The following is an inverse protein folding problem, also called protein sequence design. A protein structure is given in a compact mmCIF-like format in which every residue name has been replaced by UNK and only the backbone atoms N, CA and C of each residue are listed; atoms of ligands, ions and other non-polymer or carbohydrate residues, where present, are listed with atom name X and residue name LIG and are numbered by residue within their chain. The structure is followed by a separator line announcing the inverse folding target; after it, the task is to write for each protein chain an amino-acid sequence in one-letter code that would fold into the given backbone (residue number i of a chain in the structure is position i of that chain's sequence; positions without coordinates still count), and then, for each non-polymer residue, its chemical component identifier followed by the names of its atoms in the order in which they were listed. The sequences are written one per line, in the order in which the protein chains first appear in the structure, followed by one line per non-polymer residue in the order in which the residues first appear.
data_IF_584980226522
#
_entry.id   IF_584980226522
#
_cell.length_a   1.000
_cell.length_b   1.000
_cell.length_c   1.000
_cell.angle_alpha   90.00
_cell.angle_beta   90.00
_cell.angle_gamma   90.00
#
_symmetry.space_group_name_H-M   'P 1'
#
loop_
_entity.id
_entity.type
_entity.pdbx_description
1 polymer ?
#
# COMPACT_ATOMS: atom_id res chain seq x y z
N UNK A 1 -6.24 -14.22 -4.96
CA UNK A 1 -6.04 -14.15 -3.34
C UNK A 1 -7.25 -13.31 -3.22
N UNK A 2 -8.31 -13.64 -1.65
CA UNK A 2 -9.12 -13.17 -1.23
C UNK A 2 -8.97 -11.70 -0.50
N UNK A 3 -9.53 -10.75 -0.91
CA UNK A 3 -9.36 -9.20 0.14
C UNK A 3 -10.48 -9.22 0.95
N UNK A 4 -10.85 -8.69 2.30
CA UNK A 4 -11.89 -8.59 2.94
C UNK A 4 -11.67 -7.17 3.26
N UNK A 5 -12.89 -6.24 2.88
CA UNK A 5 -12.62 -4.55 3.36
C UNK A 5 -14.10 -4.42 4.50
N UNK A 6 -13.84 -3.90 5.39
CA UNK A 6 -14.69 -3.91 6.51
C UNK A 6 -14.64 -2.33 6.66
N UNK A 7 -16.12 -2.42 6.06
CA UNK A 7 -16.71 -0.46 5.64
C UNK A 7 -17.59 -0.52 7.26
N UNK A 8 -17.17 0.22 8.63
CA UNK A 8 -17.72 -0.16 9.99
C UNK A 8 -18.56 0.67 10.02
N UNK A 9 -18.76 2.10 9.07
CA UNK A 9 -19.19 3.07 9.39
C UNK A 9 -21.09 2.45 8.82
N UNK A 10 -20.66 1.67 7.83
CA UNK A 10 -22.28 1.48 6.71
C UNK A 10 -22.25 -0.21 7.55
N UNK A 11 -21.44 -0.82 8.35
CA UNK A 11 -21.41 -2.38 8.60
C UNK A 11 -21.39 -3.32 7.33
N UNK A 12 -20.29 -2.86 6.51
CA UNK A 12 -20.60 -3.59 5.11
C UNK A 12 -19.32 -4.52 5.13
N UNK A 13 -19.12 -5.94 5.16
CA UNK A 13 -18.24 -6.65 4.30
C UNK A 13 -17.90 -6.78 3.16
N UNK A 14 -17.22 -6.25 2.07
CA UNK A 14 -17.28 -6.49 0.82
C UNK A 14 -15.95 -7.52 0.76
N UNK A 15 -16.42 -8.52 0.20
CA UNK A 15 -15.46 -9.62 -0.25
C UNK A 15 -15.56 -9.35 -1.88
N UNK A 16 -13.71 -9.75 -2.36
CA UNK A 16 -13.34 -8.99 -3.27
C UNK A 16 -12.14 -10.31 -3.67
N UNK A 17 -11.66 -10.46 -5.13
CA UNK A 17 -10.87 -11.27 -5.23
C UNK A 17 -9.75 -10.48 -5.92
N UNK A 18 -8.29 -10.33 -5.79
CA UNK A 18 -7.06 -9.75 -6.30
C UNK A 18 -7.02 -10.83 -7.81
N UNK A 19 -7.11 -9.88 -8.52
CA UNK A 19 -7.31 -9.86 -9.83
C UNK A 19 -5.44 -9.85 -10.03
N UNK A 20 -5.11 -11.13 -10.90
CA UNK A 20 -4.00 -11.29 -10.91
C UNK A 20 -3.61 -11.09 -12.17
N UNK A 21 -2.57 -9.84 -11.85
CA UNK A 21 -1.85 -8.82 -12.76
C UNK A 21 -2.31 -7.10 -12.45
N UNK A 22 -3.60 -7.34 -11.52
CA UNK A 22 -3.61 -6.20 -11.17
C UNK A 22 -2.28 -5.38 -9.78
N UNK A 23 -1.60 -4.41 -9.94
CA UNK A 23 -0.94 -3.52 -9.40
C UNK A 23 -1.87 -2.42 -8.15
N UNK A 24 -1.31 -3.02 -6.98
CA UNK A 24 -2.18 -2.34 -6.06
C UNK A 24 -1.44 -1.71 -4.46
N UNK A 25 -1.59 -0.63 -4.31
CA UNK A 25 -0.92 -0.63 -2.93
C UNK A 25 -0.25 -1.15 -1.75
N UNK A 26 -1.01 -2.12 -1.99
CA UNK A 26 0.35 -3.40 -1.19
C UNK A 26 1.27 -4.16 -1.51
N UNK A 27 1.44 -4.00 -3.09
CA UNK A 27 2.59 -4.82 -3.47
C UNK A 27 3.79 -4.00 -3.56
N UNK A 28 3.58 -1.96 -3.49
CA UNK A 28 4.80 -1.41 -3.42
C UNK A 28 4.90 -1.25 -1.59
N UNK A 29 4.49 -2.11 -0.46
CA UNK A 29 4.17 -1.75 0.68
C UNK A 29 5.08 -3.50 0.85
N UNK A 30 4.76 -3.84 -0.04
CA UNK A 30 5.02 -5.70 0.65
C UNK A 30 6.70 -5.75 -0.12
N UNK A 31 6.81 -5.10 -1.02
CA UNK A 31 8.31 -5.01 -2.00
C UNK A 31 8.39 -5.85 -2.88
N UNK A 32 7.01 -6.24 -3.45
CA UNK A 32 6.81 -6.67 -4.78
C UNK A 32 6.71 -5.48 -6.29
N UNK A 33 8.04 -5.45 -6.58
CA UNK A 33 7.88 -4.04 -7.69
C UNK A 33 8.42 -4.69 -8.98
N UNK A 34 7.90 -5.75 -9.51
CA UNK A 34 7.81 -6.81 -10.79
C UNK A 34 7.44 -5.74 -11.41
N UNK A 35 6.22 -4.76 -11.36
CA UNK A 35 5.85 -3.94 -12.43
C UNK A 35 6.08 -2.54 -11.98
N UNK A 36 7.22 -1.90 -11.17
CA UNK A 36 7.33 -0.59 -10.77
C UNK A 36 8.71 -0.62 -10.91
N UNK A 37 8.88 0.65 -11.60
CA UNK A 37 10.23 0.92 -12.28
C UNK A 37 10.97 2.43 -10.93
N UNK A 38 12.11 2.22 -10.94
CA UNK A 38 13.06 3.45 -9.65
C UNK A 38 13.48 4.19 -10.71
N UNK A 39 13.58 5.49 -9.90
CA UNK A 39 14.69 6.58 -10.94
C UNK A 39 15.96 6.29 -9.54
N UNK A 40 17.18 6.74 -10.22
CA UNK A 40 18.50 6.62 -9.62
C UNK A 40 18.13 7.27 -7.88
N UNK A 41 18.44 6.63 -6.98
CA UNK A 41 18.26 6.93 -5.68
C UNK A 41 18.96 8.70 -5.43
N UNK A 42 18.05 8.76 -4.78
CA UNK A 42 18.90 10.38 -4.06
C UNK A 42 19.56 10.13 -2.73
N UNK A 43 20.36 10.08 -2.32
CA UNK A 43 21.16 9.91 -0.49
C UNK A 43 21.23 11.44 -0.28
N UNK A 44 20.46 11.43 0.97
CA UNK A 44 20.52 11.83 1.91
C UNK A 44 21.71 11.57 2.76
N UNK A 45 21.80 12.78 4.04
CA UNK A 45 22.52 12.40 5.40
C UNK A 45 22.33 11.15 5.95
N UNK A 46 20.84 11.05 6.02
CA UNK A 46 19.99 9.97 6.99
C UNK A 46 19.71 9.28 6.25
N UNK A 47 18.81 9.65 4.90
CA UNK A 47 17.66 8.66 4.20
C UNK A 47 18.16 8.65 3.30
N UNK A 48 17.26 7.99 2.66
CA UNK A 48 17.00 8.02 0.84
C UNK A 48 15.82 7.74 0.26
N UNK A 49 16.19 8.99 -0.44
CA UNK A 49 14.26 9.36 -1.71
C UNK A 49 14.73 8.48 -2.83
N UNK A 50 13.68 7.81 -3.34
CA UNK A 50 13.84 7.37 -4.85
C UNK A 50 12.23 7.76 -5.48
N UNK A 51 12.44 8.17 -6.23
CA UNK A 51 10.69 8.29 -6.95
C UNK A 51 10.58 6.83 -7.77
N UNK A 52 9.05 6.82 -8.13
CA UNK A 52 8.99 5.52 -8.96
C UNK A 52 7.87 5.93 -9.64
N UNK A 53 7.62 4.84 -10.72
CA UNK A 53 6.82 4.92 -12.01
C UNK A 53 5.94 3.74 -11.84
N UNK A 54 4.31 3.35 -11.79
CA UNK A 54 3.74 2.46 -12.05
C UNK A 54 2.80 2.22 -13.30
N UNK A 55 3.98 2.40 -14.41
CA UNK A 55 3.17 2.69 -15.74
C UNK A 55 1.80 2.08 -16.05
N UNK A 56 1.65 0.87 -15.68
CA UNK A 56 0.19 0.35 -16.20
C UNK A 56 -0.99 1.22 -15.82
N UNK A 57 -0.92 1.62 -14.63
CA UNK A 57 -1.86 2.34 -13.50
C UNK A 57 -1.70 3.73 -14.15
N UNK A 58 -0.59 4.30 -14.59
CA UNK A 58 -0.19 5.61 -15.01
C UNK A 58 0.19 6.43 -13.51
N UNK A 59 0.53 5.53 -12.50
CA UNK A 59 0.43 6.66 -11.24
C UNK A 59 2.11 6.37 -11.13
N UNK A 60 2.52 7.64 -10.46
CA UNK A 60 3.77 7.45 -9.84
C UNK A 60 4.06 8.25 -8.63
N UNK A 61 5.12 8.35 -7.97
CA UNK A 61 5.19 8.99 -6.62
C UNK A 61 6.84 8.65 -6.24
N UNK A 62 6.88 8.86 -4.67
CA UNK A 62 8.00 8.86 -4.19
C UNK A 62 7.90 7.69 -2.81
N UNK A 63 9.05 7.16 -2.95
CA UNK A 63 9.30 6.62 -1.00
C UNK A 63 10.60 7.01 -1.04
N UNK A 64 10.42 7.61 0.46
CA UNK A 64 11.67 8.01 1.77
C UNK A 64 11.70 7.01 2.71
N UNK A 65 12.89 6.76 2.75
CA UNK A 65 13.10 5.34 3.71
C UNK A 65 14.69 5.85 4.52
N UNK A 66 15.00 5.43 5.94
CA UNK A 66 15.95 5.47 6.29
C UNK A 66 16.91 4.95 5.85
N UNK A 67 18.15 5.43 6.07
CA UNK A 67 19.17 5.05 5.48
C UNK A 67 19.45 3.02 6.51
N UNK A 68 18.94 2.93 7.63
CA UNK A 68 18.66 2.07 8.47
C UNK A 68 17.11 0.95 7.53
N UNK A 69 16.83 1.57 6.25
CA UNK A 69 15.86 0.41 6.15
C UNK A 69 14.48 0.91 6.66
N UNK A 70 14.24 1.53 7.58
CA UNK A 70 12.97 2.15 8.14
C UNK A 70 11.82 3.10 7.27
N UNK A 71 11.32 2.61 6.58
CA UNK A 71 10.35 3.68 5.66
C UNK A 71 9.84 4.80 6.82
N UNK A 72 9.65 6.41 5.95
CA UNK A 72 9.52 7.33 6.37
C UNK A 72 8.28 7.72 6.03
N UNK A 73 7.97 7.80 4.52
CA UNK A 73 7.26 8.10 3.84
C UNK A 73 6.87 7.60 2.00
N UNK A 74 5.35 7.56 2.11
CA UNK A 74 5.40 6.89 0.41
C UNK A 74 4.11 7.93 0.17
N UNK A 75 4.92 9.16 -1.29
CA UNK A 75 3.64 9.45 -1.85
C UNK A 75 3.22 8.81 -3.31
N UNK A 76 2.49 8.90 -3.50
CA UNK A 76 1.09 8.41 -4.97
C UNK A 76 0.50 9.39 -5.07
N UNK A 77 0.97 9.43 -6.53
CA UNK A 77 0.13 11.07 -7.72
C UNK A 77 -0.39 9.58 -8.63
N UNK A 78 -1.85 9.45 -8.80
CA UNK A 78 -2.94 8.68 -9.26
C UNK A 78 -3.42 9.54 -10.05
N UNK A 79 -3.27 10.62 -10.45
CA UNK A 79 -4.12 11.70 -11.32
C UNK A 79 -3.73 13.22 -11.12
N UNK A 80 -4.40 13.84 -12.20
CA UNK A 80 -4.00 15.38 -11.70
C UNK A 80 -4.84 16.00 -10.82
N UNK A 81 -3.55 16.20 -9.84
CA UNK A 81 -3.97 17.12 -9.32
C UNK A 81 -4.17 16.24 -7.63
N UNK A 82 -4.34 14.87 -7.85
CA UNK A 82 -4.81 13.83 -6.87
C UNK A 82 -3.40 13.06 -6.62
N UNK A 83 -3.28 13.18 -5.28
CA UNK A 83 -1.90 12.17 -4.49
C UNK A 83 -2.19 11.96 -3.09
N UNK A 84 -1.67 10.54 -2.79
CA UNK A 84 -1.82 10.26 -1.41
C UNK A 84 -0.45 9.87 -0.79
N UNK A 85 -0.43 10.97 0.45
CA UNK A 85 0.82 11.07 1.50
C UNK A 85 0.70 10.37 2.42
N UNK A 86 1.07 9.16 2.87
CA UNK A 86 1.48 8.27 3.62
C UNK A 86 2.84 8.54 4.79
N UNK A 87 2.65 8.83 5.87
CA UNK A 87 3.65 8.85 6.78
C UNK A 87 3.25 7.73 7.98
N UNK A 88 5.20 7.16 8.14
CA UNK A 88 5.11 5.99 8.91
C UNK A 88 5.59 7.05 10.44
N UNK A 89 4.65 7.02 11.13
CA UNK A 89 4.74 7.37 12.69
C UNK A 89 5.02 6.27 13.15
N UNK A 90 5.28 5.32 13.48
CA UNK A 90 6.03 3.97 14.33
C UNK A 90 5.79 2.80 13.15
N UNK A 91 7.28 2.34 13.39
CA UNK A 91 8.16 0.97 12.59
C UNK A 91 8.31 0.19 13.76
N UNK A 92 8.02 -1.20 13.54
CA UNK A 92 8.15 -2.25 14.72
C UNK A 92 8.72 -3.63 13.36
N UNK A 93 10.01 -4.09 13.51
CA UNK A 93 10.28 -5.03 12.59
C UNK A 93 10.95 -6.35 13.37
N UNK A 94 10.03 -7.62 12.95
CA UNK A 94 10.19 -8.90 14.06
C UNK A 94 8.95 -8.78 14.66
N UNK A 95 8.38 -9.99 15.56
CA UNK A 95 7.66 -10.40 16.58
C UNK A 95 6.39 -9.70 15.91
N UNK A 96 5.98 -9.91 14.53
CA UNK A 96 4.66 -9.46 13.96
C UNK A 96 3.56 -10.44 14.61
N UNK A 97 2.88 -10.29 15.31
CA UNK A 97 1.42 -10.68 15.55
C UNK A 97 -0.05 -10.89 14.45
N UNK A 98 -0.41 -11.75 14.13
CA UNK A 98 -1.35 -11.53 13.46
C UNK A 98 -2.64 -10.65 14.41
N UNK A 99 -3.43 -10.08 12.88
CA UNK A 99 -3.92 -9.38 14.03
C UNK A 99 -5.61 -9.55 13.72
N UNK A 100 -6.10 -10.38 14.45
CA UNK A 100 -6.87 -11.33 14.70
C UNK A 100 -8.38 -10.66 15.06
N UNK A 101 -7.98 -9.25 15.01
CA UNK A 101 -9.30 -8.28 15.58
C UNK A 101 -10.31 -7.66 14.07
N UNK A 102 -9.80 -8.43 12.88
CA UNK A 102 -10.97 -8.48 12.26
C UNK A 102 -11.82 -9.16 12.50
N UNK A 103 -13.07 -8.84 13.12
CA UNK A 103 -14.40 -9.58 12.82
C UNK A 103 -15.35 -8.99 12.73
N UNK A 104 -15.91 -8.85 11.67
CA UNK A 104 -16.90 -8.06 11.29
C UNK A 104 -18.20 -9.09 11.73
N UNK A 105 -19.39 -8.48 12.67
CA UNK A 105 -20.36 -9.11 13.34
C UNK A 105 -21.35 -8.40 12.12
N UNK A 106 -22.23 -9.33 12.61
CA UNK A 106 -23.60 -8.86 11.89
C UNK A 106 -23.75 -8.39 10.13
N UNK A 107 -22.37 -7.78 9.80
CA UNK A 107 -22.39 -7.12 8.62
C UNK A 107 -23.42 -8.01 7.53
N UNK A 108 -23.73 -6.57 6.39
CA UNK A 108 -24.25 -6.68 5.17
C UNK A 108 -23.04 -7.38 4.40
N UNK A 109 -23.08 -8.47 3.83
CA UNK A 109 -21.99 -8.87 2.89
C UNK A 109 -22.31 -8.51 1.09
N UNK A 110 -21.21 -8.13 1.04
CA UNK A 110 -21.16 -7.38 -0.50
C UNK A 110 -20.45 -8.30 -0.82
N UNK A 111 -20.81 -9.54 -1.66
CA UNK A 111 -19.77 -10.30 -2.70
C UNK A 111 -19.24 -9.80 -3.71
N UNK A 112 -18.57 -9.11 -4.32
CA UNK A 112 -17.74 -9.30 -5.49
C UNK A 112 -16.97 -10.53 -6.63
N UNK A 113 -17.00 -11.41 -5.99
CA UNK A 113 -15.92 -12.22 -6.41
C UNK A 113 -16.87 -12.91 -7.66
N UNK A 114 -16.05 -13.19 -8.83
CA UNK A 114 -16.64 -13.99 -10.11
C UNK A 114 -16.55 -15.19 -10.10
#
# INVERSE_FOLDING_TARGET
YTIQTWNKVANQLIIDQLIEGDINIFHLLTGDFKDVTFDRPIEGKKDISMNFNVLDMGYSGHIKIKKSGQPIEVKVIYGKDQSMLILVTGYHKGDLKLYNAFNPLNAEVIDLRE
#
